data_IF_486101429731
#
_entry.id   IF_486101429731
#
_cell.length_a   1.000
_cell.length_b   1.000
_cell.length_c   1.000
_cell.angle_alpha   90.00
_cell.angle_beta   90.00
_cell.angle_gamma   90.00
#
_symmetry.space_group_name_H-M   'P 1'
#
loop_
_entity.id
_entity.type
_entity.pdbx_description
1 polymer ?
#
# COMPACT_ATOMS: atom_id res chain seq x y z
N UNK A 1 2.37 -1.12 -10.50
CA UNK A 1 1.30 -0.43 -10.13
C UNK A 1 0.45 -1.57 -9.42
N UNK A 2 0.58 -2.94 -9.13
CA UNK A 2 -0.30 -3.52 -8.38
C UNK A 2 -0.42 -3.34 -6.81
N UNK A 3 1.02 -3.11 -6.43
CA UNK A 3 1.06 -2.82 -4.66
C UNK A 3 0.75 -1.81 -4.30
N UNK A 4 0.61 -0.14 -5.43
CA UNK A 4 0.14 0.85 -5.29
C UNK A 4 -1.29 0.38 -5.12
N UNK A 5 -1.86 -0.06 -6.25
CA UNK A 5 -3.68 -0.29 -6.42
C UNK A 5 -4.23 -0.67 -4.88
N UNK A 6 -3.16 -1.73 -4.89
CA UNK A 6 -4.03 -2.67 -3.00
C UNK A 6 -3.90 -1.83 -2.16
N UNK A 7 -2.77 -0.76 -1.85
CA UNK A 7 -3.18 0.06 -0.93
C UNK A 7 -3.78 1.50 -1.02
N UNK A 8 -4.05 1.27 -2.17
CA UNK A 8 -5.02 2.53 -2.34
C UNK A 8 -6.51 2.47 -2.41
N UNK A 9 -6.88 0.98 -3.32
CA UNK A 9 -8.04 0.34 -2.97
C UNK A 9 -8.50 -0.28 -1.51
N UNK A 10 -7.44 -0.89 -1.11
CA UNK A 10 -7.79 -1.22 0.05
C UNK A 10 -8.05 -0.47 1.46
N UNK A 11 -7.18 0.97 1.44
CA UNK A 11 -7.37 1.45 2.34
C UNK A 11 -8.11 2.88 1.81
N UNK A 12 -9.01 2.66 0.55
CA UNK A 12 -10.01 3.62 0.95
C UNK A 12 -11.45 2.87 0.54
N UNK A 13 -11.55 1.33 0.66
CA UNK A 13 -12.58 0.10 1.36
C UNK A 13 -12.45 -0.82 1.57
N UNK A 14 -11.71 -0.51 3.23
CA UNK A 14 -11.78 -0.97 3.85
C UNK A 14 -12.26 -2.26 4.43
N UNK A 15 -13.42 -2.06 4.30
CA UNK A 15 -14.71 -2.82 4.50
C UNK A 15 -14.72 -4.38 3.76
N UNK A 16 -15.05 -3.92 2.84
CA UNK A 16 -14.78 -4.66 1.68
C UNK A 16 -13.77 -6.12 1.53
N UNK A 17 -12.44 -5.88 2.20
CA UNK A 17 -11.16 -6.83 2.37
C UNK A 17 -11.40 -7.21 3.63
N UNK A 18 -10.85 -8.71 3.70
CA UNK A 18 -9.96 -9.50 4.69
C UNK A 18 -9.11 -9.32 4.81
N UNK A 19 -8.47 -8.87 4.21
CA UNK A 19 -7.02 -8.48 4.13
C UNK A 19 -6.07 -7.93 3.46
N UNK A 20 -5.17 -6.97 3.21
CA UNK A 20 -3.87 -6.71 1.86
C UNK A 20 -2.76 -7.25 1.84
N UNK A 21 -2.39 -7.47 0.81
CA UNK A 21 -1.17 -8.34 0.11
C UNK A 21 -0.63 -7.05 -0.71
N UNK A 22 -0.26 -6.05 -0.45
CA UNK A 22 0.47 -4.93 -1.57
C UNK A 22 2.25 -5.83 -1.58
N UNK A 23 2.15 -5.83 -2.77
CA UNK A 23 3.68 -5.86 -3.23
C UNK A 23 4.35 -4.95 -3.84
N UNK A 24 5.86 -4.45 -3.08
CA UNK A 24 6.25 -3.49 -4.05
C UNK A 24 5.45 -2.10 -3.97
N UNK A 25 4.73 -1.45 -3.51
CA UNK A 25 4.14 -0.81 -3.64
C UNK A 25 4.91 0.67 -2.98
N UNK A 26 4.28 1.90 -4.35
CA UNK A 26 5.18 2.97 -2.98
C UNK A 26 3.76 3.51 -1.97
N UNK A 27 4.45 4.25 -0.80
CA UNK A 27 3.99 5.38 -0.08
C UNK A 27 3.14 6.40 -0.34
N UNK A 28 3.79 7.30 -1.13
CA UNK A 28 2.75 8.23 -1.64
C UNK A 28 3.64 8.56 -2.77
N UNK A 29 3.05 9.29 -4.11
CA UNK A 29 3.99 10.11 -5.30
C UNK A 29 4.65 11.10 -5.04
N UNK A 30 4.65 11.73 -3.83
CA UNK A 30 5.41 12.55 -3.65
C UNK A 30 6.80 12.39 -3.42
N UNK A 31 6.81 11.22 -2.54
CA UNK A 31 8.33 10.47 -2.20
C UNK A 31 8.79 9.49 -3.43
N UNK A 32 8.18 8.51 -4.40
CA UNK A 32 8.29 7.86 -5.32
C UNK A 32 8.99 8.63 -6.39
N UNK A 33 8.56 9.61 -6.89
CA UNK A 33 8.60 10.61 -7.69
C UNK A 33 10.09 11.28 -7.72
N UNK A 34 11.29 10.55 -8.70
CA UNK A 34 12.24 11.95 -8.55
C UNK A 34 12.21 13.03 -8.34
N UNK A 35 12.69 14.10 -7.66
CA UNK A 35 12.61 15.42 -7.82
C UNK A 35 13.35 15.82 -9.08
N UNK A 36 13.96 15.48 -9.70
CA UNK A 36 14.28 15.77 -11.39
C UNK A 36 13.00 15.79 -11.97
N UNK A 37 12.04 14.43 -11.70
CA UNK A 37 10.66 14.74 -12.74
C UNK A 37 9.91 15.66 -12.04
N UNK A 38 10.15 16.60 -11.01
CA UNK A 38 9.15 17.02 -10.56
C UNK A 38 9.84 19.22 -10.87
N UNK A 39 10.31 19.50 -11.93
CA UNK A 39 10.22 21.29 -12.18
C UNK A 39 9.31 21.82 -11.71
N UNK A 40 7.98 21.90 -11.66
CA UNK A 40 7.19 22.32 -11.40
C UNK A 40 6.64 22.54 -10.23
N UNK A 41 7.80 21.83 -9.62
CA UNK A 41 7.58 21.83 -7.65
C UNK A 41 8.69 22.89 -7.24
N UNK A 42 9.71 22.99 -8.34
CA UNK A 42 10.87 23.83 -7.92
C UNK A 42 10.37 25.37 -7.85
N UNK A 43 9.77 25.80 -9.12
CA UNK A 43 9.27 26.85 -9.72
C UNK A 43 7.82 27.64 -9.49
N UNK A 44 7.24 26.57 -8.36
CA UNK A 44 5.47 27.24 -8.47
C UNK A 44 5.49 27.89 -7.20
N UNK A 45 5.07 29.01 -7.05
CA UNK A 45 4.27 29.29 -6.09
C UNK A 45 3.72 28.55 -4.72
N UNK A 46 3.84 29.08 -3.62
CA UNK A 46 3.16 28.53 -2.32
C UNK A 46 1.88 27.80 -2.60
N UNK A 47 1.21 28.69 -3.61
CA UNK A 47 -0.34 28.35 -3.31
C UNK A 47 -0.63 27.48 -4.16
N UNK A 48 0.33 27.25 -5.79
CA UNK A 48 0.02 26.37 -6.40
C UNK A 48 0.12 25.24 -5.85
N UNK A 49 1.65 25.07 -5.70
CA UNK A 49 1.85 24.08 -4.33
C UNK A 49 0.86 23.63 -3.84
N UNK A 50 -0.05 24.17 -2.65
CA UNK A 50 -1.00 23.41 -2.16
C UNK A 50 -2.47 23.21 -2.80
N UNK A 51 -2.64 23.83 -3.56
CA UNK A 51 -3.73 23.64 -4.72
C UNK A 51 -3.53 22.38 -5.09
N UNK A 52 -2.05 21.78 -5.85
CA UNK A 52 -1.90 20.52 -6.39
C UNK A 52 -2.01 19.62 -5.48
N UNK A 53 -1.42 19.90 -4.31
CA UNK A 53 -1.17 18.81 -3.32
C UNK A 53 -2.92 18.42 -2.30
N UNK A 54 -3.82 19.19 -2.62
CA UNK A 54 -4.68 19.27 -1.70
C UNK A 54 -5.83 18.26 -3.33
N UNK A 55 -5.33 18.85 -4.58
CA UNK A 55 -5.68 17.79 -5.53
C UNK A 55 -5.56 16.27 -5.85
N UNK A 56 -4.11 16.17 -5.06
CA UNK A 56 -3.46 14.77 -4.72
C UNK A 56 -3.89 14.09 -3.55
N UNK A 57 -4.62 14.53 -2.38
CA UNK A 57 -4.58 14.09 -1.40
C UNK A 57 -5.10 12.62 -1.06
N UNK A 58 -6.26 12.55 -1.93
CA UNK A 58 -6.75 10.92 -2.38
C UNK A 58 -5.42 9.84 -2.65
N UNK A 59 -4.92 10.30 -3.57
CA UNK A 59 -3.58 9.43 -3.48
C UNK A 59 -2.50 9.39 -3.11
N UNK A 60 -2.57 9.97 -1.83
CA UNK A 60 -1.59 9.65 -0.62
C UNK A 60 -2.29 8.38 0.28
N UNK A 61 -1.53 7.23 0.28
CA UNK A 61 -2.00 6.03 1.13
C UNK A 61 -1.22 6.35 2.40
N UNK A 62 -0.33 6.95 3.09
CA UNK A 62 0.23 7.20 4.29
C UNK A 62 -1.23 8.04 5.19
N UNK A 63 -2.08 9.27 4.54
CA UNK A 63 -2.90 10.04 4.71
C UNK A 63 -4.13 8.85 5.65
N UNK A 64 -4.59 7.49 4.49
CA UNK A 64 -5.52 6.94 4.64
C UNK A 64 -5.22 5.30 5.46
N UNK A 65 -3.97 5.87 6.10
CA UNK A 65 -3.48 4.56 6.50
C UNK A 65 -4.10 4.03 8.28
N UNK A 66 -4.95 4.73 8.39
CA UNK A 66 -5.64 4.48 9.80
C UNK A 66 -6.69 3.65 9.46
N UNK A 67 -7.18 3.50 8.24
CA UNK A 67 -8.08 2.75 7.58
C UNK A 67 -7.76 1.42 7.90
N UNK A 68 -6.30 1.01 8.32
CA UNK A 68 -6.17 -0.37 8.03
C UNK A 68 -6.37 -1.11 9.32
N UNK A 69 -6.73 -0.11 10.22
CA UNK A 69 -6.96 -0.92 11.54
C UNK A 69 -7.61 -2.60 11.91
N UNK A 70 -8.86 -2.74 11.41
CA UNK A 70 -9.05 -4.04 11.35
C UNK A 70 -8.44 -4.73 10.04
N UNK A 71 -7.35 -4.77 9.15
CA UNK A 71 -6.89 -4.98 7.99
C UNK A 71 -5.62 -5.82 8.24
N UNK A 72 -5.75 -7.11 8.43
CA UNK A 72 -4.48 -7.73 8.34
C UNK A 72 -3.47 -7.78 6.94
N UNK A 73 -2.35 -6.81 7.52
CA UNK A 73 -1.66 -7.32 5.93
C UNK A 73 -0.13 -7.67 6.00
N UNK A 74 -0.01 -8.28 4.68
CA UNK A 74 1.64 -8.93 4.53
C UNK A 74 1.89 -8.43 3.10
N UNK A 75 3.03 -7.32 3.57
CA UNK A 75 3.92 -6.38 2.88
C UNK A 75 5.18 -7.30 2.29
N UNK A 76 5.03 -7.75 0.95
CA UNK A 76 6.59 -8.25 0.46
C UNK A 76 7.52 -7.43 -0.70
N UNK A 77 8.55 -7.21 -0.30
CA UNK A 77 9.21 -6.55 -1.33
C UNK A 77 10.43 -6.84 -1.70
N UNK A 78 11.25 -6.84 -2.68
CA UNK A 78 12.85 -7.22 -2.88
C UNK A 78 13.29 -6.21 -1.87
N UNK A 79 14.40 -6.70 -1.62
CA UNK A 79 15.45 -5.56 -1.51
C UNK A 79 16.63 -4.67 -1.92
N UNK A 80 16.69 -5.25 -3.19
CA UNK A 80 17.43 -4.74 -4.92
C UNK A 80 16.52 -4.17 -5.58
N UNK A 81 15.16 -3.92 -4.99
CA UNK A 81 14.19 -3.22 -6.23
C UNK A 81 14.70 -1.82 -6.27
N UNK A 82 14.75 -1.66 -7.55
CA UNK A 82 15.30 0.36 -8.07
C UNK A 82 14.07 0.80 -8.78
N UNK A 83 12.90 -0.19 -8.81
CA UNK A 83 11.89 0.99 -9.16
C UNK A 83 11.12 1.18 -8.22
N UNK A 84 10.84 0.60 -7.21
CA UNK A 84 10.05 0.83 -5.93
C UNK A 84 11.09 0.75 -4.59
N UNK A 85 12.03 1.66 -4.42
CA UNK A 85 12.80 1.17 -3.34
C UNK A 85 11.99 0.57 -2.14
N UNK A 86 12.70 -0.22 -1.29
CA UNK A 86 12.40 -0.91 -0.08
C UNK A 86 12.18 -0.17 1.10
N UNK A 87 12.45 1.27 0.97
CA UNK A 87 12.19 2.57 2.11
C UNK A 87 10.65 2.88 2.15
N UNK A 88 9.92 2.31 0.42
CA UNK A 88 8.49 2.81 1.05
C UNK A 88 7.72 1.62 1.83
N UNK A 89 8.05 0.32 1.43
CA UNK A 89 7.71 -0.80 1.93
C UNK A 89 7.78 -1.05 3.73
N UNK A 90 9.16 -0.45 4.01
CA UNK A 90 9.62 -0.05 5.46
C UNK A 90 9.15 0.96 6.02
N UNK A 91 8.70 2.00 5.18
CA UNK A 91 7.50 3.19 6.03
C UNK A 91 6.75 2.37 6.22
N UNK A 92 5.39 2.10 5.68
CA UNK A 92 4.48 1.21 6.20
C UNK A 92 4.28 0.31 7.41
N UNK A 93 5.50 -0.57 6.84
CA UNK A 93 5.81 -1.33 7.73
C UNK A 93 5.39 -0.61 9.27
N UNK A 94 7.07 0.27 9.86
CA UNK A 94 6.84 1.01 10.72
C UNK A 94 5.79 1.73 11.57
N UNK A 95 4.91 2.14 10.15
CA UNK A 95 3.88 3.21 10.77
C UNK A 95 2.80 1.99 10.80
N UNK A 96 2.61 1.07 10.41
CA UNK A 96 1.65 -0.21 11.05
C UNK A 96 1.76 -0.72 12.38
N UNK A 97 3.38 -1.04 12.85
CA UNK A 97 3.83 -1.22 13.82
C UNK A 97 3.07 -0.18 14.71
N UNK A 98 3.64 1.11 14.72
CA UNK A 98 3.24 2.16 15.45
C UNK A 98 2.36 2.23 16.15
N UNK A 99 0.63 1.94 15.13
CA UNK A 99 -0.17 1.96 15.48
C UNK A 99 -0.63 0.60 16.18
N UNK A 100 0.53 -0.43 16.81
CA UNK A 100 -0.06 -1.80 16.85
C UNK A 100 -1.47 -2.60 16.02
N UNK A 101 -1.34 -2.28 14.79
CA UNK A 101 -1.85 -2.61 13.84
C UNK A 101 -1.48 -4.39 12.90
N UNK A 102 -1.91 -5.39 12.29
CA UNK A 102 -1.65 -6.61 12.28
C UNK A 102 -0.69 -6.60 10.97
N UNK A 103 0.37 -6.66 10.89
CA UNK A 103 1.38 -6.68 9.52
C UNK A 103 2.27 -7.57 9.85
N UNK A 104 2.58 -8.21 8.31
CA UNK A 104 3.70 -8.92 8.50
C UNK A 104 4.47 -8.75 7.13
N UNK A 105 5.65 -8.52 7.47
CA UNK A 105 6.91 -7.92 6.72
C UNK A 105 7.68 -8.87 5.91
N UNK A 106 7.47 -8.74 5.01
CA UNK A 106 8.89 -9.40 4.21
C UNK A 106 9.68 -8.93 3.43
N UNK A 107 10.82 -8.70 3.53
CA UNK A 107 12.11 -8.36 2.43
C UNK A 107 13.03 -9.41 2.37
N UNK A 108 12.83 -9.96 0.34
CA UNK A 108 13.83 -10.77 0.05
C UNK A 108 14.73 -10.16 -0.61
N UNK A 109 16.07 -10.24 0.25
CA UNK A 109 17.56 -9.87 -0.03
C UNK A 109 18.14 -9.84 -1.26
N UNK A 110 17.74 -10.94 -1.93
CA UNK A 110 18.29 -11.19 -3.54
C UNK A 110 16.92 -10.57 -4.28
N UNK A 111 16.22 -10.40 -3.98
CA UNK A 111 14.85 -9.72 -4.98
C UNK A 111 15.28 -8.57 -5.66
N UNK A 112 14.55 -8.40 -6.79
CA UNK A 112 14.11 -6.89 -7.31
C UNK A 112 12.79 -6.79 -7.18
N UNK A 113 12.02 -5.32 -8.34
CA UNK A 113 10.72 -5.82 -8.40
C UNK A 113 10.32 -6.45 -8.51
N UNK A 114 10.41 -7.39 -9.49
CA UNK A 114 9.35 -8.77 -9.99
C UNK A 114 10.54 -9.80 -10.33
N UNK A 115 10.32 -10.97 -9.84
CA UNK A 115 10.49 -11.80 -9.91
C UNK A 115 9.86 -13.24 -10.45
N UNK A 116 10.65 -14.21 -10.55
CA UNK A 116 10.01 -15.57 -11.07
C UNK A 116 10.75 -16.61 -10.72
N UNK A 117 10.80 -17.45 -10.12
CA UNK A 117 11.52 -18.98 -9.66
C UNK A 117 11.61 -19.84 -10.93
N UNK A 118 12.58 -20.50 -11.28
CA UNK A 118 12.77 -20.96 -12.48
C UNK A 118 12.22 -22.76 -12.15
N UNK A 119 11.86 -22.99 -11.05
CA UNK A 119 11.04 -24.05 -10.90
C UNK A 119 9.79 -24.31 -10.48
N UNK A 120 9.12 -23.04 -10.24
CA UNK A 120 7.69 -22.92 -9.73
C UNK A 120 6.60 -23.39 -11.05
N UNK A 121 5.79 -24.23 -11.06
CA UNK A 121 4.89 -25.08 -11.54
C UNK A 121 3.62 -23.80 -11.86
N UNK A 122 3.47 -23.62 -13.09
CA UNK A 122 2.17 -22.53 -13.59
C UNK A 122 2.31 -20.77 -14.39
N UNK A 123 3.25 -20.87 -14.71
CA UNK A 123 3.94 -20.09 -15.23
C UNK A 123 3.21 -18.27 -14.42
N UNK A 124 3.46 -18.12 -13.45
CA UNK A 124 2.53 -17.10 -12.58
C UNK A 124 4.23 -16.44 -11.90
N UNK A 125 3.99 -15.24 -10.88
CA UNK A 125 4.87 -14.70 -10.71
C UNK A 125 4.91 -14.58 -9.22
N UNK A 126 5.67 -15.49 -9.07
CA UNK A 126 6.40 -16.01 -7.67
C UNK A 126 6.43 -14.34 -6.69
N UNK A 127 6.85 -13.10 -7.34
CA UNK A 127 6.44 -12.20 -6.94
C UNK A 127 5.19 -11.99 -6.14
N UNK A 128 3.99 -12.07 -6.49
CA UNK A 128 2.18 -12.59 -6.55
C UNK A 128 1.37 -13.12 -6.17
N UNK A 129 1.90 -14.35 -6.28
CA UNK A 129 1.21 -15.67 -5.78
C UNK A 129 1.93 -16.96 -5.29
N UNK A 130 3.20 -16.50 -4.23
CA UNK A 130 4.22 -17.33 -3.47
C UNK A 130 2.85 -17.65 -3.02
N UNK A 131 3.78 -18.93 -2.04
CA UNK A 131 2.32 -19.72 -0.84
C UNK A 131 2.28 -19.27 0.80
N UNK A 132 3.37 -18.38 0.74
CA UNK A 132 3.06 -17.45 2.07
C UNK A 132 2.39 -16.54 1.81
N UNK A 133 1.77 -15.78 0.86
CA UNK A 133 0.77 -15.10 0.40
C UNK A 133 -0.49 -15.36 0.33
N UNK A 134 -0.28 -16.65 -0.14
CA UNK A 134 -1.89 -17.57 -0.42
C UNK A 134 -2.01 -17.56 1.30
N UNK A 135 -1.19 -18.31 1.68
CA UNK A 135 -1.63 -19.18 2.89
C UNK A 135 -2.14 -18.49 3.99
N UNK A 136 -1.43 -16.97 4.06
CA UNK A 136 -1.62 -15.65 5.32
C UNK A 136 -2.89 -15.37 4.57
N UNK A 137 -3.54 -15.01 3.14
CA UNK A 137 -4.95 -14.83 2.46
C UNK A 137 -5.81 -15.45 2.94
N UNK A 138 -5.95 -17.23 3.10
CA UNK A 138 -6.30 -17.89 3.14
C UNK A 138 -6.79 -18.03 4.44
N UNK A 139 -6.33 -17.76 5.54
CA UNK A 139 -6.59 -17.37 6.76
C UNK A 139 -7.43 -16.25 7.37
N UNK A 140 -7.54 -15.31 6.61
CA UNK A 140 -8.05 -14.27 7.18
C UNK A 140 -9.70 -13.82 6.43
N UNK A 141 -10.55 -14.07 7.56
CA UNK A 141 -11.88 -13.71 7.17
C UNK A 141 -12.27 -12.20 7.28
N UNK A 142 -12.80 -11.47 6.78
CA UNK A 142 -14.05 -10.52 6.74
C UNK A 142 -14.45 -10.43 8.05
N UNK A 143 -14.46 -9.46 9.02
CA UNK A 143 -15.56 -9.29 10.04
C UNK A 143 -15.93 -7.91 10.18
N UNK A 144 -16.81 -7.57 10.76
CA UNK A 144 -17.40 -6.40 10.85
C UNK A 144 -17.17 -6.20 12.30
N UNK A 145 -16.32 -4.88 12.53
CA UNK A 145 -15.62 -4.66 14.03
C UNK A 145 -17.00 -4.07 14.54
N UNK A 146 -17.03 -4.45 16.20
CA UNK A 146 -17.47 -3.83 17.00
C UNK A 146 -17.55 -1.73 17.26
N UNK A 147 -16.48 -1.32 16.73
CA UNK A 147 -16.03 0.05 16.56
C UNK A 147 -14.85 0.27 15.54
N UNK A 148 -15.40 1.07 14.65
CA UNK A 148 -13.97 1.44 13.95
C UNK A 148 -13.96 3.21 13.63
N UNK A 149 -13.03 3.52 13.00
CA UNK A 149 -12.66 4.91 12.39
C UNK A 149 -12.11 4.79 11.14
N UNK A 150 -12.89 5.53 10.40
CA UNK A 150 -13.06 5.52 8.87
C UNK A 150 -12.14 7.34 8.37
N UNK A 151 -10.80 7.26 7.76
CA UNK A 151 -10.62 8.72 7.06
C UNK A 151 -10.97 8.64 5.83
N UNK A 152 -11.85 9.47 5.36
CA UNK A 152 -12.46 10.10 3.77
C UNK A 152 -12.21 11.01 3.20
N UNK A 153 -11.56 11.32 2.25
CA UNK A 153 -11.20 12.64 1.58
C UNK A 153 -12.71 12.97 1.05
N UNK A 154 -13.33 12.00 0.45
CA UNK A 154 -14.90 12.98 0.19
C UNK A 154 -15.85 11.28 0.09
N UNK A 155 -16.77 11.87 0.96
CA UNK A 155 -18.12 10.99 1.11
C UNK A 155 -18.51 10.68 -0.03
N UNK A 156 -18.70 11.53 -1.26
CA UNK A 156 -19.49 11.01 -2.74
C UNK A 156 -18.77 9.91 -3.50
N UNK A 157 -17.55 9.63 -3.01
CA UNK A 157 -16.66 8.52 -3.44
C UNK A 157 -16.82 7.00 -2.44
N UNK A 158 -16.98 7.16 -1.09
CA UNK A 158 -17.47 5.95 -0.62
C UNK A 158 -17.95 6.56 0.59
N UNK A 159 -19.64 5.67 0.62
CA UNK A 159 -20.57 6.35 1.87
C UNK A 159 -21.17 5.41 2.85
N UNK A 160 -20.22 3.83 2.30
CA UNK A 160 -20.98 3.16 3.09
C UNK A 160 -19.69 1.83 3.33
N UNK A 161 -19.54 1.84 4.89
CA UNK A 161 -18.89 1.03 5.41
C UNK A 161 -19.24 0.00 6.14
N UNK A 162 -18.80 -1.19 6.26
CA UNK A 162 -19.51 -2.32 6.86
C UNK A 162 -20.71 -2.59 7.40
N UNK A 163 -21.33 -1.94 6.47
CA UNK A 163 -23.29 -1.76 6.47
C UNK A 163 -23.73 -1.94 5.37
#
# INVERSE_FOLDING_TARGET
MGGQGTWHIGLHHPSLFAALAPQAGWSTLHVYQPFAMQPSRMFASPEILLSRERARHDANNLFFLENAEHLPVIITQGAKDKTVPPMHARLFQKLLEIRDYRVNYRELQDKAHWWDEPRSEGGGSDALDNKEIIEFLRKQKREIPNSFKIRLYDLSLNDRFYW
#
